data_IF_624708144814
#
_entry.id   IF_624708144814
#
_cell.length_a   1.000
_cell.length_b   1.000
_cell.length_c   1.000
_cell.angle_alpha   90.00
_cell.angle_beta   90.00
_cell.angle_gamma   90.00
#
_symmetry.space_group_name_H-M   'P 1'
#
loop_
_entity.id
_entity.type
_entity.pdbx_description
1 polymer ?
#
# COMPACT_ATOMS: atom_id res chain seq x y z
N UNK A 1 -3.74 2.48 -25.19
CA UNK A 1 -2.72 1.94 -25.87
C UNK A 1 -1.55 1.62 -24.89
N UNK A 2 -0.65 0.99 -25.27
CA UNK A 2 0.52 0.00 -24.62
C UNK A 2 1.75 0.60 -24.58
N UNK A 3 2.59 1.44 -23.66
CA UNK A 3 4.06 1.95 -23.75
C UNK A 3 4.82 1.49 -23.01
N UNK A 4 6.17 0.85 -24.22
CA UNK A 4 7.12 -0.22 -23.60
C UNK A 4 8.32 0.70 -22.83
N UNK A 5 8.21 0.28 -21.91
CA UNK A 5 9.37 0.91 -20.74
C UNK A 5 10.43 -0.60 -20.66
N UNK A 6 11.64 0.01 -20.30
CA UNK A 6 12.37 -1.34 -20.01
C UNK A 6 13.16 -0.70 -18.52
N UNK A 7 12.92 -1.44 -17.61
CA UNK A 7 13.23 -1.54 -16.50
C UNK A 7 14.26 -2.57 -15.72
N UNK A 8 15.67 -1.77 -14.97
CA UNK A 8 16.14 -3.19 -13.85
C UNK A 8 15.34 -3.58 -13.20
N UNK A 9 16.14 -5.07 -13.04
CA UNK A 9 15.79 -5.30 -11.73
C UNK A 9 16.91 -6.43 -11.15
N UNK A 10 16.70 -6.49 -9.83
CA UNK A 10 17.93 -7.95 -9.10
C UNK A 10 17.57 -9.39 -10.00
N UNK A 11 18.40 -9.97 -9.77
CA UNK A 11 18.04 -11.05 -10.41
C UNK A 11 17.51 -12.01 -9.73
N UNK A 12 17.74 -12.27 -8.49
CA UNK A 12 16.36 -13.10 -7.67
C UNK A 12 15.23 -12.42 -7.79
N UNK A 13 15.16 -11.15 -7.32
CA UNK A 13 13.66 -10.63 -7.66
C UNK A 13 13.29 -11.04 -9.28
N UNK A 14 14.01 -10.47 -10.39
CA UNK A 14 13.54 -11.52 -11.63
C UNK A 14 13.28 -13.10 -11.58
N UNK A 15 14.07 -13.80 -10.86
CA UNK A 15 13.24 -15.04 -10.99
C UNK A 15 12.47 -16.05 -10.33
N UNK A 16 11.72 -14.67 -8.51
CA UNK A 16 11.08 -14.74 -8.34
C UNK A 16 9.43 -14.31 -9.16
N UNK A 17 9.81 -13.01 -9.84
CA UNK A 17 8.56 -12.81 -10.75
C UNK A 17 8.15 -13.81 -11.77
N UNK A 18 9.37 -14.49 -12.42
CA UNK A 18 8.76 -15.51 -13.10
C UNK A 18 8.50 -16.61 -12.90
N UNK A 19 9.03 -17.38 -11.82
CA UNK A 19 7.88 -18.47 -11.00
C UNK A 19 6.79 -18.01 -10.66
N UNK A 20 6.36 -16.61 -10.18
CA UNK A 20 4.59 -15.89 -9.93
C UNK A 20 4.02 -16.14 -11.08
N UNK A 21 4.91 -15.48 -12.63
CA UNK A 21 3.93 -15.44 -13.35
C UNK A 21 4.00 -16.63 -14.40
N UNK A 22 4.40 -17.91 -14.07
CA UNK A 22 3.95 -19.20 -14.29
C UNK A 22 2.90 -19.93 -13.51
N UNK A 23 3.39 -19.49 -12.35
CA UNK A 23 2.06 -20.27 -11.15
C UNK A 23 0.82 -19.28 -11.51
N UNK A 24 0.67 -18.17 -11.86
CA UNK A 24 -0.27 -17.29 -12.59
C UNK A 24 -1.20 -17.33 -13.67
N UNK A 25 -0.25 -17.73 -14.17
CA UNK A 25 -0.73 -17.74 -15.97
C UNK A 25 -0.60 -16.98 -16.58
N UNK A 26 0.22 -15.76 -16.24
CA UNK A 26 0.33 -14.73 -16.63
C UNK A 26 1.69 -14.02 -17.27
N UNK A 27 1.83 -12.94 -18.08
CA UNK A 27 3.15 -12.53 -18.32
C UNK A 27 4.20 -11.49 -16.89
N UNK A 28 5.41 -11.27 -16.70
CA UNK A 28 5.81 -10.73 -15.86
C UNK A 28 5.60 -9.22 -15.90
N UNK A 29 5.59 -9.06 -17.27
CA UNK A 29 4.68 -7.12 -17.81
C UNK A 29 3.39 -6.96 -16.64
N UNK A 30 2.41 -7.85 -16.82
CA UNK A 30 1.37 -7.73 -16.74
C UNK A 30 1.29 -7.88 -15.34
N UNK A 31 1.90 -8.84 -13.91
CA UNK A 31 1.95 -8.59 -12.72
C UNK A 31 3.09 -6.99 -12.53
N UNK A 32 3.75 -6.94 -13.19
CA UNK A 32 4.62 -5.29 -12.87
C UNK A 32 3.41 -4.20 -12.73
N UNK A 33 2.86 -4.51 -13.79
CA UNK A 33 1.70 -3.61 -14.32
C UNK A 33 0.88 -3.62 -13.51
N UNK A 34 -0.34 -4.64 -12.36
CA UNK A 34 -0.59 -4.29 -11.75
C UNK A 34 -0.37 -4.17 -9.93
N UNK A 35 1.11 -4.50 -9.69
CA UNK A 35 1.58 -4.80 -9.00
C UNK A 35 1.92 -2.62 -8.79
N UNK A 36 2.18 -1.99 -10.27
CA UNK A 36 2.49 -0.72 -9.97
C UNK A 36 0.88 0.73 -9.44
N UNK A 37 0.09 -0.57 -10.39
CA UNK A 37 -1.62 0.57 -10.27
C UNK A 37 -2.39 -0.21 -8.75
N UNK A 38 -1.58 -0.57 -7.77
CA UNK A 38 -2.02 -1.06 -6.69
C UNK A 38 -1.56 -0.06 -5.72
N UNK A 39 0.15 0.29 -6.12
CA UNK A 39 0.37 0.81 -5.39
C UNK A 39 0.00 2.19 -5.63
N UNK A 40 -0.41 2.48 -6.64
CA UNK A 40 -0.89 4.15 -6.62
C UNK A 40 -2.21 3.97 -6.03
N UNK A 41 -2.81 2.95 -6.12
CA UNK A 41 -4.38 3.30 -5.49
C UNK A 41 -4.27 3.22 -4.02
N UNK A 42 -3.21 2.33 -3.39
CA UNK A 42 -3.33 2.18 -2.03
C UNK A 42 -2.76 3.27 -1.48
N UNK A 43 -1.70 4.65 -2.37
CA UNK A 43 -1.14 6.18 -2.07
C UNK A 43 -2.59 6.96 -2.41
N UNK A 44 -3.26 6.59 -3.26
CA UNK A 44 -4.91 7.51 -3.50
C UNK A 44 -5.73 7.30 -2.33
N UNK A 45 -5.90 6.28 -1.93
CA UNK A 45 -6.67 5.90 -0.66
C UNK A 45 -6.54 6.09 0.78
N UNK A 46 -4.71 6.19 0.91
CA UNK A 46 -4.51 6.51 2.12
C UNK A 46 -4.46 8.95 2.09
N UNK A 47 -4.39 9.20 1.04
CA UNK A 47 -4.57 10.29 0.88
C UNK A 47 -6.03 10.95 1.12
N UNK A 48 -6.87 10.11 0.32
CA UNK A 48 -8.69 10.38 0.68
C UNK A 48 -8.64 10.10 1.84
N UNK A 49 -8.08 9.19 3.08
CA UNK A 49 -8.53 8.86 4.77
C UNK A 49 -7.48 10.47 5.23
N UNK A 50 -6.45 10.97 4.92
CA UNK A 50 -6.04 11.97 5.58
C UNK A 50 -7.27 13.06 4.62
N UNK A 51 -7.39 13.16 4.05
CA UNK A 51 -9.10 14.19 3.92
C UNK A 51 -9.80 13.75 4.43
N UNK A 52 -10.45 13.23 4.17
CA UNK A 52 -11.47 12.45 5.37
C UNK A 52 -11.30 13.11 7.00
N UNK A 53 -10.05 12.79 7.26
CA UNK A 53 -10.02 13.29 8.51
C UNK A 53 -9.17 14.56 8.63
N UNK A 54 -9.06 15.24 7.57
CA UNK A 54 -9.06 16.67 7.67
C UNK A 54 -9.58 17.71 9.32
N UNK A 55 -10.49 17.16 9.36
CA UNK A 55 -11.78 18.15 10.60
C UNK A 55 -11.56 17.29 11.78
N UNK A 56 -11.16 16.02 11.81
CA UNK A 56 -10.70 15.34 13.17
C UNK A 56 -10.10 16.06 14.30
N UNK A 57 -11.10 16.53 15.34
CA UNK A 57 -10.00 16.91 16.50
C UNK A 57 -8.96 16.04 17.00
N UNK A 58 -7.68 16.88 17.20
CA UNK A 58 -6.61 15.95 17.73
C UNK A 58 -6.89 15.87 19.17
N UNK A 59 -6.82 14.68 19.56
CA UNK A 59 -6.63 14.79 21.03
C UNK A 59 -5.04 14.58 22.06
N UNK A 60 -5.01 15.63 23.20
CA UNK A 60 -3.82 15.55 24.12
C UNK A 60 -3.58 14.05 24.51
N UNK A 61 -2.69 13.56 24.78
CA UNK A 61 -2.33 12.39 25.76
C UNK A 61 -2.51 12.35 26.92
N UNK A 62 -2.76 13.60 27.47
CA UNK A 62 -3.59 13.33 29.14
C UNK A 62 -4.46 13.47 29.13
N UNK A 63 -5.17 13.46 27.94
CA UNK A 63 -6.77 13.81 28.04
C UNK A 63 -7.18 12.23 27.26
N UNK A 64 -6.54 11.20 26.28
CA UNK A 64 -6.43 10.05 26.35
C UNK A 64 -5.60 9.07 27.19
N UNK A 65 -5.21 9.51 27.91
CA UNK A 65 -4.38 8.49 29.10
C UNK A 65 -5.90 8.85 29.96
N UNK A 66 -6.32 9.97 30.53
CA UNK A 66 -7.02 10.05 31.29
C UNK A 66 -8.64 8.95 31.02
N UNK A 67 -9.17 8.73 29.95
CA UNK A 67 -10.32 7.93 28.55
C UNK A 67 -9.62 6.53 29.19
N UNK A 68 -8.40 5.91 28.81
CA UNK A 68 -8.11 4.62 28.58
C UNK A 68 -8.26 3.92 30.21
N UNK A 69 -7.61 4.78 31.54
CA UNK A 69 -8.03 4.77 32.71
C UNK A 69 -9.13 4.40 32.94
N UNK A 70 -10.22 5.54 32.14
CA UNK A 70 -11.75 5.47 32.49
C UNK A 70 -12.59 4.24 31.80
N UNK A 71 -12.16 3.71 31.02
CA UNK A 71 -12.49 2.48 30.04
C UNK A 71 -11.94 1.41 30.98
N UNK A 72 -11.29 1.51 31.70
CA UNK A 72 -10.40 -0.19 31.88
C UNK A 72 -9.44 -0.71 31.41
N UNK A 73 -8.89 -0.57 30.43
CA UNK A 73 -8.25 -0.44 29.63
C UNK A 73 -6.74 -0.43 29.99
N UNK A 74 -6.10 0.29 31.07
CA UNK A 74 -4.45 0.32 31.78
C UNK A 74 -5.45 0.62 33.51
#
# INVERSE_FOLDING_TARGET
>A
MSVRTTISLDEDLLKLLKLKSVEVSTSVSTLIEEVVRDAFKEDSEDLKTFAERENEETIGFEVFLKQLEADGKL
#
